data_IF_258974301237
#
_entry.id   IF_258974301237
#
_cell.length_a   1.000
_cell.length_b   1.000
_cell.length_c   1.000
_cell.angle_alpha   90.00
_cell.angle_beta   90.00
_cell.angle_gamma   90.00
#
_symmetry.space_group_name_H-M   'P 1'
#
loop_
_entity.id
_entity.type
_entity.pdbx_description
1 polymer ?
#
# COMPACT_ATOMS: atom_id res chain seq x y z
N UNK A 1 28.99 23.78 5.52
CA UNK A 1 27.52 23.54 4.77
C UNK A 1 26.99 23.02 3.73
N UNK A 2 25.83 22.23 3.73
CA UNK A 2 25.24 21.35 4.75
C UNK A 2 24.66 20.31 3.69
N UNK A 3 25.27 18.92 3.99
CA UNK A 3 25.07 17.66 3.64
C UNK A 3 23.76 17.47 3.13
N UNK A 4 22.80 18.27 2.71
CA UNK A 4 21.19 18.06 2.34
C UNK A 4 21.32 16.98 0.95
N UNK A 5 21.61 15.53 1.71
CA UNK A 5 21.68 14.35 0.75
C UNK A 5 19.92 14.20 0.88
N UNK A 6 19.95 14.84 -0.35
CA UNK A 6 18.35 14.09 -0.69
C UNK A 6 18.19 12.94 -0.33
N UNK A 7 17.49 12.78 0.32
CA UNK A 7 17.27 11.23 0.66
C UNK A 7 16.58 10.30 -0.38
N UNK A 8 17.08 9.30 -0.66
CA UNK A 8 16.20 8.60 -1.69
C UNK A 8 15.25 7.99 -0.72
N UNK A 9 14.30 8.20 -1.08
CA UNK A 9 12.90 7.51 -0.63
C UNK A 9 12.68 6.07 -0.71
N UNK A 10 13.09 5.62 -1.95
CA UNK A 10 13.06 4.12 -2.14
C UNK A 10 14.06 3.37 -1.52
N UNK A 11 15.23 3.75 -1.06
CA UNK A 11 16.17 3.69 -0.35
C UNK A 11 15.56 3.24 1.05
N UNK A 12 15.05 4.19 1.49
CA UNK A 12 14.32 4.25 2.52
C UNK A 12 13.06 3.38 2.68
N UNK A 13 12.32 3.23 1.89
CA UNK A 13 11.05 2.18 1.92
C UNK A 13 11.74 0.52 1.79
N UNK A 14 12.98 0.32 0.90
CA UNK A 14 13.76 -0.39 0.94
C UNK A 14 13.97 -0.95 2.07
N UNK A 15 14.48 -0.29 3.25
CA UNK A 15 14.95 -0.70 4.34
C UNK A 15 13.66 -1.10 5.66
N UNK A 16 12.63 -0.83 5.42
CA UNK A 16 11.46 -1.12 6.08
C UNK A 16 11.41 -2.75 6.01
N UNK A 17 10.81 -3.11 6.93
CA UNK A 17 10.85 -4.57 6.79
C UNK A 17 9.88 -5.12 6.82
N UNK A 18 8.72 -4.57 6.53
CA UNK A 18 6.95 -4.28 6.44
C UNK A 18 7.22 -4.06 4.88
N UNK A 19 6.04 -5.17 3.88
CA UNK A 19 5.78 -4.72 2.75
C UNK A 19 5.13 -3.62 2.58
N UNK A 20 5.34 -2.24 1.99
CA UNK A 20 4.88 -1.23 1.16
C UNK A 20 4.53 -0.95 -0.01
N UNK A 21 3.63 -0.38 -0.20
CA UNK A 21 2.87 0.02 -1.33
C UNK A 21 2.72 1.26 -1.44
N UNK A 22 2.85 2.38 -2.34
CA UNK A 22 2.48 3.56 -2.53
C UNK A 22 1.44 3.82 -3.85
N UNK A 23 0.56 4.20 -3.43
CA UNK A 23 0.01 4.45 -5.10
C UNK A 23 0.15 5.98 -5.01
N UNK A 24 -0.62 6.70 -6.14
CA UNK A 24 -0.73 8.04 -6.60
C UNK A 24 -2.52 8.11 -6.83
N UNK A 25 -2.50 9.11 -7.08
CA UNK A 25 -4.08 9.88 -6.77
C UNK A 25 -4.87 9.11 -8.52
N UNK A 26 -4.03 8.99 -9.26
CA UNK A 26 -4.21 8.20 -10.49
C UNK A 26 -4.29 6.76 -10.06
N UNK A 27 -4.26 5.92 -9.22
CA UNK A 27 -4.17 4.78 -8.52
C UNK A 27 -3.10 4.20 -9.13
N UNK A 28 -1.85 4.86 -9.58
CA UNK A 28 -1.23 3.70 -10.08
C UNK A 28 -0.08 3.94 -9.08
N UNK A 29 0.68 2.25 -8.96
CA UNK A 29 1.96 2.21 -7.94
C UNK A 29 3.15 2.68 -8.54
N UNK A 30 3.36 4.11 -7.30
CA UNK A 30 4.49 4.83 -7.57
C UNK A 30 5.61 4.31 -6.83
N UNK A 31 5.49 3.35 -5.50
CA UNK A 31 6.77 3.29 -5.04
C UNK A 31 6.20 1.53 -4.57
N UNK A 32 7.63 0.66 -4.58
CA UNK A 32 7.12 -0.74 -4.20
C UNK A 32 8.12 -1.23 -3.28
N UNK A 33 8.50 -1.56 -2.33
CA UNK A 33 9.66 -1.66 -0.83
C UNK A 33 10.51 -3.10 -1.33
N UNK A 34 11.41 -3.94 -1.20
CA UNK A 34 11.75 -5.07 -0.97
C UNK A 34 11.21 -5.92 -0.29
N UNK A 35 10.67 -5.47 0.68
CA UNK A 35 9.76 -6.36 1.33
C UNK A 35 8.46 -7.30 0.73
N UNK A 36 7.82 -5.74 0.06
CA UNK A 36 6.42 -6.36 -0.45
C UNK A 36 6.72 -6.95 -1.87
N UNK A 37 7.98 -7.12 -2.40
CA UNK A 37 8.54 -7.51 -3.81
C UNK A 37 8.68 -9.46 -3.51
N UNK A 38 9.69 -9.21 -2.17
CA UNK A 38 9.42 -10.67 -1.59
C UNK A 38 8.19 -11.61 -0.74
N UNK A 39 7.30 -10.46 -0.66
CA UNK A 39 5.60 -11.12 0.03
C UNK A 39 4.94 -11.34 -1.59
N UNK A 40 5.03 -9.83 -2.77
CA UNK A 40 3.97 -10.64 -3.49
C UNK A 40 5.15 -11.45 -4.46
N UNK A 41 5.94 -11.62 -4.57
CA UNK A 41 6.42 -11.97 -5.97
C UNK A 41 5.79 -12.20 -7.39
N UNK A 42 5.47 -13.01 -7.97
CA UNK A 42 5.03 -12.56 -9.19
C UNK A 42 3.78 -11.75 -9.61
N UNK A 43 3.03 -11.45 -8.19
CA UNK A 43 2.01 -11.18 -8.42
C UNK A 43 1.96 -9.41 -8.30
N UNK A 44 2.81 -8.95 -7.98
CA UNK A 44 3.31 -7.43 -8.19
C UNK A 44 3.06 -7.22 -9.69
N UNK A 45 2.82 -8.06 -10.83
CA UNK A 45 2.89 -7.54 -12.01
C UNK A 45 1.34 -7.00 -12.22
N UNK A 46 0.43 -7.72 -11.64
CA UNK A 46 -1.09 -7.09 -11.45
C UNK A 46 -1.03 -5.32 -10.99
N UNK A 47 -0.25 -5.24 -10.06
CA UNK A 47 -0.50 -3.67 -9.81
C UNK A 47 0.80 -2.54 -10.25
N UNK A 48 1.63 -3.60 -11.31
CA UNK A 48 2.24 -2.15 -12.15
C UNK A 48 1.09 -2.38 -13.17
N UNK A 49 0.50 -3.17 -13.67
CA UNK A 49 -0.60 -2.64 -15.08
C UNK A 49 -1.76 -2.23 -14.78
N UNK A 50 -2.19 -2.45 -13.23
CA UNK A 50 -3.59 -2.12 -13.11
C UNK A 50 -3.53 -1.04 -11.84
N UNK A 51 -2.73 -0.86 -11.60
CA UNK A 51 -3.01 0.20 -10.32
C UNK A 51 -3.59 -0.45 -9.24
N UNK A 52 -4.06 0.50 -8.38
CA UNK A 52 -5.25 0.05 -7.30
C UNK A 52 -6.40 -0.93 -7.47
N UNK A 53 -6.70 -1.12 -8.76
CA UNK A 53 -7.48 -1.84 -9.38
C UNK A 53 -6.55 -3.52 -9.12
N UNK A 54 -5.85 -3.59 -9.80
CA UNK A 54 -4.97 -4.52 -9.59
C UNK A 54 -4.84 -5.47 -8.26
N UNK A 55 -4.52 -4.90 -6.96
CA UNK A 55 -4.62 -4.89 -6.06
C UNK A 55 -6.06 -5.98 -5.26
N UNK A 56 -7.70 -4.93 -5.80
CA UNK A 56 -8.87 -5.60 -5.45
C UNK A 56 -9.20 -7.07 -5.65
N UNK A 57 -8.42 -7.71 -7.13
CA UNK A 57 -8.55 -8.88 -7.27
C UNK A 57 -7.25 -9.82 -6.38
N UNK A 58 -6.34 -9.34 -6.07
CA UNK A 58 -5.14 -10.15 -5.15
C UNK A 58 -5.95 -10.46 -3.56
N UNK A 59 -6.42 -9.54 -3.11
CA UNK A 59 -6.47 -9.82 -1.98
C UNK A 59 -7.82 -10.20 -1.28
N UNK A 60 -8.66 -11.25 -2.75
CA UNK A 60 -9.61 -11.47 -2.97
C UNK A 60 -10.90 -12.08 -1.71
N UNK A 61 -9.81 -12.18 -0.37
CA UNK A 61 -10.97 -12.67 0.45
C UNK A 61 -10.38 -12.14 1.62
N UNK A 62 -11.08 -12.12 2.64
CA UNK A 62 -11.26 -11.65 4.44
C UNK A 62 -10.82 -10.29 4.38
N UNK A 63 -11.28 -9.24 4.51
CA UNK A 63 -11.78 -8.48 5.52
C UNK A 63 -12.45 -9.05 6.48
N UNK A 64 -12.15 -8.79 8.04
CA UNK A 64 -12.76 -9.57 8.98
C UNK A 64 -14.13 -8.78 9.54
N UNK A 65 -14.91 -10.23 9.66
CA UNK A 65 -16.27 -9.86 10.29
C UNK A 65 -17.22 -9.03 9.05
N UNK A 66 -16.99 -8.16 8.24
CA UNK A 66 -17.68 -7.04 7.67
C UNK A 66 -18.20 -7.13 6.21
N UNK A 67 -17.49 -8.04 5.79
CA UNK A 67 -18.00 -7.99 4.14
C UNK A 67 -17.20 -6.29 4.03
N UNK A 68 -16.25 -5.57 3.81
CA UNK A 68 -15.57 -4.36 3.63
C UNK A 68 -14.94 -4.79 2.63
N UNK A 69 -15.06 -3.83 1.44
CA UNK A 69 -13.80 -4.07 0.28
C UNK A 69 -12.70 -2.99 0.28
N UNK A 70 -11.63 -3.17 -0.29
CA UNK A 70 -10.39 -2.20 -0.08
C UNK A 70 -10.85 -0.88 -0.60
N UNK A 71 -11.63 -1.05 -1.40
CA UNK A 71 -11.87 0.48 -2.17
C UNK A 71 -12.96 1.32 -0.80
N UNK A 72 -13.62 0.47 -0.29
CA UNK A 72 -14.03 1.03 1.10
C UNK A 72 -13.13 1.56 2.16
N UNK A 73 -11.76 0.91 2.50
CA UNK A 73 -11.12 1.04 3.13
C UNK A 73 -9.79 2.35 2.67
N UNK A 74 -9.51 2.19 1.21
CA UNK A 74 -9.22 3.18 0.68
C UNK A 74 -9.92 4.66 1.09
N UNK A 75 -11.62 4.33 0.57
CA UNK A 75 -11.90 6.06 1.21
C UNK A 75 -11.71 5.97 2.13
N UNK A 76 -11.95 5.83 3.16
CA UNK A 76 -12.12 5.73 4.87
C UNK A 76 -9.98 6.20 5.07
N UNK A 77 -9.27 5.53 4.48
CA UNK A 77 -8.39 6.24 4.76
C UNK A 77 -7.48 7.18 4.09
N UNK A 78 -8.29 8.00 3.31
CA UNK A 78 -8.02 8.90 2.52
C UNK A 78 -8.98 10.41 3.76
N UNK A 79 -10.34 9.60 4.00
CA UNK A 79 -10.70 10.46 5.10
C UNK A 79 -10.25 10.92 6.50
N UNK A 80 -9.22 9.84 6.58
CA UNK A 80 -8.66 9.95 7.77
C UNK A 80 -7.26 9.80 8.22
N UNK A 81 -7.39 10.81 9.85
CA UNK A 81 -6.06 11.70 10.24
C UNK A 81 -5.26 10.18 10.70
N UNK A 82 -5.61 9.13 10.57
CA UNK A 82 -4.68 7.97 10.93
C UNK A 82 -5.02 6.83 10.44
N UNK A 83 -3.98 6.25 10.45
CA UNK A 83 -3.90 4.39 9.21
C UNK A 83 -5.09 3.45 9.84
N UNK A 84 -5.63 3.33 9.13
CA UNK A 84 -6.68 2.64 8.90
C UNK A 84 -6.49 0.65 9.21
N UNK A 85 -6.76 0.23 9.72
CA UNK A 85 -6.29 -0.84 10.23
C UNK A 85 -6.94 -1.98 9.62
N UNK A 86 -6.96 -3.25 8.90
CA UNK A 86 -7.42 -3.79 7.95
C UNK A 86 -6.60 -5.45 8.28
N UNK A 87 -7.18 -6.52 7.68
CA UNK A 87 -6.54 -7.80 7.31
C UNK A 87 -6.65 -8.19 5.93
N UNK A 88 -5.93 -8.99 5.50
CA UNK A 88 -6.41 -9.82 4.17
C UNK A 88 -6.16 -11.23 4.58
N UNK A 89 -6.72 -11.99 3.64
CA UNK A 89 -6.15 -13.48 3.54
C UNK A 89 -5.15 -13.93 2.07
N UNK A 90 -4.10 -14.01 2.88
CA UNK A 90 -3.55 -15.08 1.41
C UNK A 90 -2.75 -16.33 1.70
N UNK A 91 -3.00 -17.52 0.95
CA UNK A 91 -2.16 -18.49 1.00
C UNK A 91 -3.12 -19.26 1.82
N UNK A 92 -4.29 -19.05 2.52
CA UNK A 92 -5.07 -19.26 3.76
C UNK A 92 -4.40 -18.91 5.11
N UNK A 93 -2.93 -17.85 5.06
CA UNK A 93 -2.56 -16.96 6.37
C UNK A 93 -3.02 -15.42 6.29
N UNK A 94 -3.59 -15.07 7.77
CA UNK A 94 -3.76 -13.80 7.68
C UNK A 94 -2.92 -12.75 8.18
N UNK A 95 -2.67 -11.96 7.05
CA UNK A 95 -1.70 -10.62 6.98
C UNK A 95 -2.56 -9.63 7.45
N UNK A 96 -2.20 -8.80 8.63
CA UNK A 96 -2.00 -7.82 9.25
C UNK A 96 -1.53 -6.61 8.34
N UNK A 97 -2.91 -5.64 8.09
CA UNK A 97 -2.53 -4.06 7.10
C UNK A 97 -2.92 -3.19 7.66
N UNK A 98 -2.33 -2.13 6.64
CA UNK A 98 -2.61 -0.82 7.36
C UNK A 98 -2.62 -0.11 6.03
N UNK A 99 -3.45 0.83 5.76
CA UNK A 99 -3.96 2.08 4.73
C UNK A 99 -3.59 3.44 5.41
N UNK A 100 -3.16 4.51 5.09
CA UNK A 100 -2.93 5.72 5.26
C UNK A 100 -2.50 6.59 4.09
N UNK A 101 -3.44 7.71 3.90
CA UNK A 101 -3.20 8.99 3.09
C UNK A 101 -1.78 9.21 3.46
N UNK A 102 -0.94 9.80 2.22
CA UNK A 102 0.60 10.59 2.57
C UNK A 102 -0.52 11.88 2.14
N UNK A 103 0.09 12.70 2.91
CA UNK A 103 -0.56 14.11 2.47
C UNK A 103 1.27 14.83 2.47
N UNK A 104 0.83 15.83 1.07
CA UNK A 104 1.96 16.83 0.69
C UNK A 104 1.71 18.05 0.77
N UNK A 105 2.31 19.36 1.28
CA UNK A 105 1.90 20.05 0.81
C UNK A 105 1.56 20.35 -0.29
N UNK A 106 0.40 20.79 -1.02
CA UNK A 106 0.06 20.59 -2.22
C UNK A 106 -1.07 19.79 -2.94
N UNK A 107 -1.55 18.64 -1.71
CA UNK A 107 -2.70 17.52 -1.75
C UNK A 107 -2.56 16.36 -0.94
N UNK A 108 -3.03 15.23 -1.57
CA UNK A 108 -3.11 14.43 -1.32
C UNK A 108 -2.49 13.03 -2.54
N UNK A 109 -1.35 12.28 -1.95
CA UNK A 109 -0.48 11.18 -3.22
C UNK A 109 -1.40 10.11 -3.02
#
# INVERSE_FOLDING_TARGET
MTAERMLDNQALLDGLGQGTLVFDSADRLVMINQAARALLGHDIRAFHINGWPGANGFFERYLADDGETLDQIRARALASERPIRFQIQRNGEIIPCWASAVHREGGEI
#
